data_IF_897771110666
#
_entry.id   IF_897771110666
#
_cell.length_a   1.000
_cell.length_b   1.000
_cell.length_c   1.000
_cell.angle_alpha   90.00
_cell.angle_beta   90.00
_cell.angle_gamma   90.00
#
_symmetry.space_group_name_H-M   'P 1'
#
loop_
_entity.id
_entity.type
_entity.pdbx_description
1 polymer ?
#
# COMPACT_ATOMS: atom_id res chain seq x y z
N UNK A 1 18.42 -3.69 -28.24
CA UNK A 1 18.47 -1.62 -28.47
C UNK A 1 16.89 -1.29 -28.92
N UNK A 2 16.16 -1.69 -30.20
CA UNK A 2 14.93 -1.26 -29.93
C UNK A 2 13.80 -1.83 -29.03
N UNK A 3 14.08 -2.69 -28.27
CA UNK A 3 13.16 -3.42 -27.08
C UNK A 3 13.63 -2.35 -25.97
N UNK A 4 14.74 -1.98 -25.81
CA UNK A 4 15.05 -1.23 -24.57
C UNK A 4 15.10 0.45 -24.70
N UNK A 5 15.15 0.68 -26.40
CA UNK A 5 14.27 2.11 -26.67
C UNK A 5 12.84 2.33 -26.51
N UNK A 6 12.03 0.70 -26.51
CA UNK A 6 10.68 0.94 -26.54
C UNK A 6 10.60 0.79 -24.34
N UNK A 7 10.97 0.47 -23.67
CA UNK A 7 11.11 0.59 -22.39
C UNK A 7 11.16 1.66 -21.97
N UNK A 8 12.31 2.56 -22.39
CA UNK A 8 12.94 4.03 -22.19
C UNK A 8 12.51 5.12 -22.37
N UNK A 9 10.93 5.33 -24.14
CA UNK A 9 9.85 5.67 -23.87
C UNK A 9 8.70 5.71 -23.38
N UNK A 10 8.97 4.86 -22.42
CA UNK A 10 7.44 5.24 -21.79
C UNK A 10 7.32 6.21 -21.59
N UNK A 11 6.32 7.17 -22.96
CA UNK A 11 5.88 8.28 -23.03
C UNK A 11 4.23 8.35 -21.79
N UNK A 12 3.69 9.65 -22.13
CA UNK A 12 2.39 9.12 -21.67
C UNK A 12 1.10 8.24 -21.75
N UNK A 13 1.86 8.02 -23.51
CA UNK A 13 0.96 7.35 -24.37
C UNK A 13 1.02 5.91 -24.08
N UNK A 14 2.13 5.77 -23.81
CA UNK A 14 2.61 3.99 -23.54
C UNK A 14 1.59 3.52 -21.99
N UNK A 15 2.21 4.48 -21.04
CA UNK A 15 1.27 4.06 -19.43
C UNK A 15 -0.50 4.29 -20.14
N UNK A 16 -0.61 5.31 -20.95
CA UNK A 16 -2.13 5.12 -21.08
C UNK A 16 -2.58 3.86 -21.20
N UNK A 17 -1.52 3.25 -22.47
CA UNK A 17 -2.41 1.91 -23.10
C UNK A 17 -2.16 0.90 -22.41
N UNK A 18 -0.96 0.66 -21.28
CA UNK A 18 -0.95 0.22 -20.20
C UNK A 18 -1.95 0.62 -19.05
N UNK A 19 -2.42 1.07 -18.67
CA UNK A 19 -3.50 1.46 -17.39
C UNK A 19 -4.60 0.67 -18.35
N UNK A 20 -4.95 1.16 -20.03
CA UNK A 20 -6.24 0.90 -20.60
C UNK A 20 -6.34 -1.17 -20.26
N UNK A 21 -5.33 -1.51 -20.58
CA UNK A 21 -5.22 -3.28 -20.93
C UNK A 21 -5.36 -3.74 -19.54
N UNK A 22 -4.63 -3.25 -18.37
CA UNK A 22 -5.17 -3.50 -16.92
C UNK A 22 -6.57 -3.29 -16.37
N UNK A 23 -7.13 -1.85 -17.05
CA UNK A 23 -8.57 -1.81 -17.23
C UNK A 23 -9.66 -2.75 -17.57
N UNK A 24 -9.11 -3.41 -18.80
CA UNK A 24 -10.57 -4.14 -19.30
C UNK A 24 -9.90 -5.40 -18.88
N UNK A 25 -8.78 -5.71 -18.45
CA UNK A 25 -8.35 -7.11 -17.22
C UNK A 25 -9.14 -7.72 -16.39
N UNK A 26 -9.14 -6.35 -15.20
CA UNK A 26 -9.51 -6.25 -14.17
C UNK A 26 -10.73 -5.45 -14.05
N UNK A 27 -10.92 -5.09 -14.91
CA UNK A 27 -12.47 -4.08 -14.23
C UNK A 27 -12.07 -2.72 -14.21
N UNK A 28 -12.45 -1.39 -14.78
CA UNK A 28 -12.71 -0.08 -14.04
C UNK A 28 -13.06 -0.41 -12.15
N UNK A 29 -13.65 -0.85 -12.11
CA UNK A 29 -14.27 -0.83 -10.29
C UNK A 29 -13.35 -1.56 -9.48
N UNK A 30 -12.38 -2.55 -10.55
CA UNK A 30 -11.74 -3.69 -8.60
C UNK A 30 -10.76 -2.75 -9.00
N UNK A 31 -9.99 -2.07 -9.17
CA UNK A 31 -8.84 -1.52 -8.97
C UNK A 31 -8.81 -0.39 -7.85
N UNK A 32 -10.27 0.49 -7.70
CA UNK A 32 -10.51 0.93 -6.87
C UNK A 32 -11.15 0.31 -5.38
N UNK A 33 -11.45 -0.72 -5.69
CA UNK A 33 -12.22 -1.86 -4.85
C UNK A 33 -10.75 -2.33 -3.74
N UNK A 34 -9.75 -2.79 -4.77
CA UNK A 34 -8.49 -3.13 -4.16
C UNK A 34 -8.00 -1.94 -3.58
N UNK A 35 -7.20 -0.69 -3.87
CA UNK A 35 -7.04 -0.11 -2.79
C UNK A 35 -7.72 0.67 -1.82
N UNK A 36 -9.39 -0.07 -1.52
CA UNK A 36 -10.05 0.71 -0.68
C UNK A 36 -9.38 -0.51 0.54
N UNK A 37 -9.72 -1.46 -0.15
CA UNK A 37 -9.73 -2.79 0.98
C UNK A 37 -7.95 -2.95 1.99
N UNK A 38 -7.06 -2.72 0.25
CA UNK A 38 -5.32 -2.57 1.01
C UNK A 38 -5.36 -1.54 2.07
N UNK A 39 -5.64 -0.26 1.71
CA UNK A 39 -5.55 1.01 2.73
C UNK A 39 -6.62 0.61 3.49
N UNK A 40 -7.81 -0.24 4.02
CA UNK A 40 -8.04 0.07 5.27
C UNK A 40 -7.50 -1.15 5.99
N UNK A 41 -7.03 -2.39 5.73
CA UNK A 41 -6.11 -3.50 5.88
C UNK A 41 -5.17 -2.81 6.71
N UNK A 42 -3.60 -1.76 5.77
CA UNK A 42 -3.12 -1.14 6.25
C UNK A 42 -3.34 0.15 7.25
N UNK A 43 -4.32 0.60 7.52
CA UNK A 43 -5.17 1.24 8.72
C UNK A 43 -5.16 0.59 9.59
N UNK A 44 -6.12 -0.28 9.79
CA UNK A 44 -6.08 -1.43 10.60
C UNK A 44 -4.55 -1.93 11.42
N UNK A 45 -4.14 -2.46 10.35
CA UNK A 45 -2.68 -2.84 10.85
C UNK A 45 -1.13 -1.53 11.72
N UNK A 46 -1.76 -0.53 10.81
CA UNK A 46 -0.44 0.35 11.67
C UNK A 46 -1.69 0.96 13.19
N UNK A 47 -3.18 0.53 13.24
CA UNK A 47 -3.57 0.67 14.71
C UNK A 47 -3.35 0.05 15.81
N UNK A 48 -3.31 -1.27 15.18
CA UNK A 48 -3.29 -2.58 15.83
C UNK A 48 -1.63 -1.99 16.39
N UNK A 49 -0.87 -1.79 15.70
CA UNK A 49 1.03 -1.62 16.03
C UNK A 49 0.74 -0.51 16.98
N UNK A 50 0.37 0.33 16.97
CA UNK A 50 0.72 1.55 17.77
C UNK A 50 -0.24 1.04 19.29
N UNK A 51 -1.20 0.74 19.27
CA UNK A 51 -1.61 -0.26 20.56
C UNK A 51 -0.40 -0.76 21.36
N UNK A 52 -0.41 -1.79 20.31
CA UNK A 52 0.68 -2.76 21.23
C UNK A 52 1.96 -2.35 22.19
N UNK A 53 2.61 -1.01 21.09
CA UNK A 53 3.66 -0.31 21.00
C UNK A 53 3.41 0.73 22.60
N UNK A 54 2.33 1.46 22.84
CA UNK A 54 1.61 2.08 23.73
C UNK A 54 1.44 1.02 25.05
N UNK A 55 0.61 -0.11 24.98
CA UNK A 55 0.87 -1.14 26.02
C UNK A 55 2.16 -1.72 26.49
N UNK A 56 2.89 -1.69 25.54
CA UNK A 56 4.38 -2.53 26.24
C UNK A 56 4.84 -1.01 26.80
N UNK A 57 4.82 -0.08 26.14
CA UNK A 57 5.48 1.47 27.03
C UNK A 57 5.16 1.34 28.25
N UNK A 58 3.83 1.42 28.56
CA UNK A 58 3.07 1.48 29.78
C UNK A 58 3.21 0.32 31.01
N UNK A 59 3.27 -0.79 30.23
CA UNK A 59 3.87 -1.72 31.35
C UNK A 59 5.16 -1.51 31.66
N UNK A 60 5.93 -1.24 30.29
CA UNK A 60 7.66 -0.77 30.96
C UNK A 60 7.85 0.12 31.73
N UNK A 61 7.20 1.19 32.14
CA UNK A 61 7.08 2.28 33.03
C UNK A 61 6.69 1.93 34.33
N UNK A 62 5.58 1.25 34.62
CA UNK A 62 4.96 0.67 35.38
C UNK A 62 6.20 -0.27 36.19
N UNK A 63 6.69 -1.20 35.63
CA UNK A 63 7.56 -2.27 36.09
C UNK A 63 8.85 -1.17 36.80
N UNK A 64 9.19 -0.20 36.20
CA UNK A 64 10.61 0.77 36.06
C UNK A 64 9.85 1.21 37.98
N UNK A 65 8.57 1.99 37.81
CA UNK A 65 7.88 2.83 39.11
C UNK A 65 7.84 2.16 40.57
N UNK A 66 7.77 0.45 40.07
CA UNK A 66 7.74 -0.50 41.22
C UNK A 66 8.85 -1.16 41.98
N UNK A 67 9.67 -0.81 40.83
CA UNK A 67 11.51 -0.89 41.88
C UNK A 67 12.07 0.15 42.49
#
# INVERSE_FOLDING_TARGET
MLFSSLLFNLGGSEIILIMLVVLVLFGGKKIPELMRGLGQGIKEFNNAKSNIESEVKENLREIESKK
#
